data_IF_458838766658
#
_entry.id   IF_458838766658
#
_cell.length_a   1.000
_cell.length_b   1.000
_cell.length_c   1.000
_cell.angle_alpha   90.00
_cell.angle_beta   90.00
_cell.angle_gamma   90.00
#
_symmetry.space_group_name_H-M   'P 1'
#
loop_
_entity.id
_entity.type
_entity.pdbx_description
1 polymer ?
#
# COMPACT_ATOMS: atom_id res chain seq x y z
N UNK A 1 -2.60 13.44 9.67
CA UNK A 1 -1.83 12.73 8.45
C UNK A 1 -1.21 11.47 9.03
N UNK A 2 -0.53 11.10 10.52
CA UNK A 2 0.33 9.83 10.20
C UNK A 2 -0.44 8.95 10.53
N UNK A 3 -2.03 8.49 10.38
CA UNK A 3 -2.76 7.57 10.41
C UNK A 3 -3.15 6.81 9.40
N UNK A 4 -2.89 7.71 8.30
CA UNK A 4 -2.65 7.05 6.96
C UNK A 4 -1.44 5.79 6.86
N UNK A 5 -0.25 6.22 6.99
CA UNK A 5 1.23 5.95 7.04
C UNK A 5 1.29 4.62 8.00
N UNK A 6 0.45 4.90 9.30
CA UNK A 6 0.80 3.63 10.07
C UNK A 6 -0.43 2.45 9.75
N UNK A 7 -1.25 2.47 8.92
CA UNK A 7 -2.18 1.40 8.89
C UNK A 7 -1.22 1.06 7.28
N UNK A 8 -0.88 1.86 6.53
CA UNK A 8 -0.25 1.29 5.02
C UNK A 8 1.35 0.29 5.64
N UNK A 9 1.75 1.09 6.37
CA UNK A 9 2.88 0.59 6.43
C UNK A 9 3.08 -0.59 7.51
N UNK A 10 2.20 -0.91 8.66
CA UNK A 10 2.05 -2.07 9.16
C UNK A 10 1.35 -3.05 8.14
N UNK A 11 0.52 -2.50 7.12
CA UNK A 11 0.20 -3.79 6.36
C UNK A 11 1.22 -4.20 5.01
N UNK A 12 1.94 -3.26 4.57
CA UNK A 12 3.21 -4.31 3.65
C UNK A 12 4.13 -4.94 4.79
N UNK A 13 4.46 -4.34 5.95
CA UNK A 13 5.33 -5.02 7.30
C UNK A 13 4.87 -6.62 7.38
N UNK A 14 3.62 -6.34 7.60
CA UNK A 14 2.97 -7.76 7.86
C UNK A 14 2.57 -9.11 6.88
N UNK A 15 2.83 -8.15 5.12
CA UNK A 15 3.53 -8.97 4.01
C UNK A 15 4.24 -9.60 4.46
N UNK A 16 5.44 -8.69 4.40
CA UNK A 16 6.97 -8.85 4.35
C UNK A 16 7.35 -10.32 5.73
N UNK A 17 6.57 -10.48 6.77
CA UNK A 17 6.60 -11.15 7.56
C UNK A 17 6.12 -12.64 8.06
N UNK A 18 5.34 -12.71 6.89
CA UNK A 18 4.40 -14.03 6.62
C UNK A 18 5.26 -15.22 6.85
N UNK A 19 5.64 -16.12 7.39
CA UNK A 19 6.38 -17.37 7.51
C UNK A 19 5.98 -18.14 6.61
N UNK A 20 7.02 -18.54 5.47
CA UNK A 20 6.81 -19.67 4.97
C UNK A 20 6.68 -21.21 5.86
N UNK A 21 5.80 -21.66 6.58
CA UNK A 21 5.82 -22.88 7.36
C UNK A 21 5.56 -23.50 7.10
N UNK A 22 5.85 -24.79 6.12
CA UNK A 22 5.01 -25.86 6.08
C UNK A 22 5.26 -26.88 6.84
N UNK A 23 4.26 -27.73 7.67
CA UNK A 23 4.88 -28.35 8.67
C UNK A 23 5.16 -29.62 7.77
N UNK A 24 6.11 -30.25 8.10
CA UNK A 24 6.85 -31.40 7.61
C UNK A 24 6.33 -32.10 8.57
N UNK A 25 5.69 -33.60 8.07
CA UNK A 25 5.60 -34.73 8.64
C UNK A 25 3.68 -35.65 8.76
N UNK A 26 3.67 -36.10 7.56
CA UNK A 26 3.83 -36.94 6.45
C UNK A 26 2.52 -37.95 7.19
N UNK A 27 1.61 -38.65 6.48
CA UNK A 27 0.96 -39.91 5.76
C UNK A 27 0.70 -39.56 4.51
N UNK A 28 1.45 -41.12 4.15
CA UNK A 28 1.40 -41.81 2.74
C UNK A 28 0.05 -41.81 1.45
N UNK A 29 0.66 -41.44 0.64
CA UNK A 29 -0.52 -41.49 -0.56
C UNK A 29 0.26 -41.56 -1.42
N UNK A 30 0.43 -43.07 -2.04
CA UNK A 30 0.85 -43.48 -3.46
C UNK A 30 -0.45 -42.88 -4.55
N UNK A 31 -0.10 -41.57 -5.27
CA UNK A 31 -0.94 -41.27 -6.79
C UNK A 31 -0.13 -40.51 -7.85
N UNK A 32 0.38 -41.37 -8.44
CA UNK A 32 0.73 -40.76 -9.79
C UNK A 32 0.09 -39.23 -10.06
N UNK A 33 -0.35 -38.69 -9.34
CA UNK A 33 -1.04 -37.17 -10.31
C UNK A 33 0.40 -36.38 -10.85
N UNK A 34 0.20 -36.75 -12.17
CA UNK A 34 1.02 -36.11 -13.36
C UNK A 34 0.73 -34.55 -12.65
N UNK A 35 1.85 -33.87 -12.48
CA UNK A 35 1.92 -32.90 -12.64
C UNK A 35 1.85 -32.02 -13.38
N UNK A 36 0.47 -31.38 -13.58
CA UNK A 36 -0.04 -30.42 -14.90
C UNK A 36 -1.27 -29.64 -14.06
N UNK A 37 -0.82 -28.95 -13.24
CA UNK A 37 -1.63 -27.05 -12.84
C UNK A 37 -0.48 -26.54 -12.47
N UNK A 38 0.03 -25.86 -12.70
CA UNK A 38 0.64 -24.93 -11.79
C UNK A 38 0.98 -23.20 -12.89
N UNK A 39 -0.63 -23.04 -13.73
CA UNK A 39 -0.80 -21.86 -14.25
C UNK A 39 -2.23 -21.25 -14.28
N UNK A 40 -2.87 -21.60 -12.92
CA UNK A 40 -4.57 -21.14 -13.30
C UNK A 40 -4.35 -20.16 -11.99
N UNK A 41 -3.77 -20.04 -10.61
CA UNK A 41 -4.03 -19.33 -9.83
C UNK A 41 -3.40 -18.12 -9.84
N UNK A 42 -4.26 -17.05 -9.49
CA UNK A 42 -4.01 -15.73 -9.24
C UNK A 42 -2.71 -15.59 -8.48
N UNK A 43 -1.94 -14.76 -8.41
CA UNK A 43 -0.68 -14.82 -7.90
C UNK A 43 -1.34 -14.15 -6.05
N UNK A 44 -1.60 -14.86 -5.54
CA UNK A 44 -1.84 -14.26 -3.79
C UNK A 44 -1.02 -12.52 -3.77
N UNK A 45 0.31 -12.13 -4.05
CA UNK A 45 0.57 -11.27 -3.57
C UNK A 45 0.22 -10.08 -4.78
N UNK A 46 -0.02 -9.76 -5.85
CA UNK A 46 -1.12 -9.23 -6.85
C UNK A 46 -2.79 -9.36 -6.17
N UNK A 47 -3.12 -10.00 -5.39
CA UNK A 47 -4.50 -9.82 -5.11
C UNK A 47 -4.39 -8.72 -3.65
N UNK A 48 -3.13 -8.89 -2.52
CA UNK A 48 -2.95 -8.18 -1.71
C UNK A 48 -2.35 -6.57 -2.24
N UNK A 49 -1.46 -6.86 -3.11
CA UNK A 49 -1.02 -5.29 -3.75
C UNK A 49 -2.20 -4.29 -4.11
N UNK A 50 -3.37 -5.24 -4.61
CA UNK A 50 -4.34 -4.50 -5.33
C UNK A 50 -5.44 -4.44 -3.79
N UNK A 51 -5.36 -5.06 -3.10
CA UNK A 51 -6.10 -4.70 -1.89
C UNK A 51 -5.99 -3.48 -1.50
N UNK A 52 -4.58 -2.95 -1.11
CA UNK A 52 -3.71 -2.09 -0.92
C UNK A 52 -3.65 -1.40 -1.39
N UNK A 53 -3.29 -1.19 -2.91
CA UNK A 53 -4.06 -0.10 -3.61
C UNK A 53 -5.45 0.76 -3.33
N UNK A 54 -6.55 -0.16 -3.40
CA UNK A 54 -8.38 -0.22 -3.13
C UNK A 54 -8.29 0.45 -2.02
N UNK A 55 -7.48 0.36 -1.23
CA UNK A 55 -7.21 1.09 0.39
C UNK A 55 -6.84 2.69 0.03
N UNK A 56 -5.44 2.31 -0.45
CA UNK A 56 -4.94 3.60 -0.29
C UNK A 56 -5.62 4.81 -1.33
N UNK A 57 -6.20 4.32 -2.16
CA UNK A 57 -7.18 5.12 -3.16
C UNK A 57 -8.31 5.61 -2.73
N UNK A 58 -9.15 5.32 -2.20
CA UNK A 58 -10.12 5.16 -1.12
C UNK A 58 -9.78 6.49 -0.20
N UNK A 59 -8.73 6.34 0.37
CA UNK A 59 -8.16 6.79 1.93
C UNK A 59 -7.44 7.63 1.49
N UNK A 60 -6.96 8.27 0.31
CA UNK A 60 -6.55 9.27 -0.17
C UNK A 60 -7.37 10.33 -0.79
N UNK A 61 -8.72 10.17 -0.55
CA UNK A 61 -9.66 10.80 -1.26
C UNK A 61 -10.16 11.72 -0.66
N UNK A 62 -9.80 11.28 1.11
CA UNK A 62 -10.47 12.32 1.84
C UNK A 62 -9.18 13.32 2.11
N UNK A 63 -8.35 13.28 1.75
CA UNK A 63 -7.43 14.17 2.44
C UNK A 63 -6.32 14.71 1.65
N UNK A 64 -5.54 15.80 1.92
CA UNK A 64 -4.78 16.24 1.17
C UNK A 64 -3.75 15.93 -0.27
N UNK A 65 -3.42 14.66 0.52
CA UNK A 65 -2.99 13.18 -0.54
C UNK A 65 -3.43 13.05 -1.86
N UNK A 66 -4.86 13.90 -2.22
CA UNK A 66 -5.47 12.85 -3.03
C UNK A 66 -4.70 13.39 -4.64
N UNK A 67 -4.37 14.50 -4.54
CA UNK A 67 -3.88 15.01 -5.87
C UNK A 67 -2.58 14.55 -6.03
N UNK A 68 -1.69 14.07 -5.39
CA UNK A 68 -0.85 13.47 -5.68
C UNK A 68 -1.02 11.60 -5.82
N UNK A 69 -1.54 11.04 -5.25
CA UNK A 69 -2.07 9.49 -5.79
C UNK A 69 -3.28 9.97 -6.79
N UNK A 70 -3.94 10.38 -7.20
CA UNK A 70 -4.53 10.52 -8.21
C UNK A 70 -3.73 10.84 -9.38
N UNK A 71 -2.49 11.82 -9.22
CA UNK A 71 -1.63 11.90 -10.25
C UNK A 71 -1.00 10.79 -10.70
N UNK A 72 -0.29 9.58 -9.55
CA UNK A 72 0.20 8.59 -9.94
C UNK A 72 -0.26 7.78 -10.54
N UNK A 73 -1.47 7.33 -10.14
CA UNK A 73 -2.49 6.94 -10.98
C UNK A 73 -2.71 6.74 -12.23
N UNK A 74 -3.05 7.94 -12.67
CA UNK A 74 -3.18 8.20 -13.57
C UNK A 74 -1.75 8.78 -14.57
N UNK A 75 -1.14 8.55 -14.15
CA UNK A 75 0.09 8.30 -15.06
C UNK A 75 0.84 6.80 -15.51
N UNK A 76 0.62 6.00 -13.86
CA UNK A 76 0.73 4.77 -14.14
C UNK A 76 -0.37 3.95 -15.75
N UNK A 77 -1.94 4.70 -15.42
CA UNK A 77 -2.84 4.24 -16.60
C UNK A 77 -2.39 4.37 -18.02
N UNK A 78 -1.82 5.68 -18.36
CA UNK A 78 -1.10 6.28 -18.81
C UNK A 78 -0.27 5.42 -19.63
N UNK A 79 0.77 4.82 -18.73
CA UNK A 79 1.87 3.92 -19.45
C UNK A 79 1.45 2.46 -19.72
N UNK A 80 0.34 2.04 -18.97
CA UNK A 80 -0.25 0.49 -19.52
C UNK A 80 -1.72 0.07 -19.96
N UNK A 81 -2.49 1.41 -20.23
CA UNK A 81 -3.54 1.74 -20.72
C UNK A 81 -4.24 3.00 -20.89
N UNK A 82 -3.37 3.57 -22.25
CA UNK A 82 -3.24 5.05 -22.33
C UNK A 82 -4.95 5.15 -22.73
N UNK A 83 -5.84 4.42 -23.46
CA UNK A 83 -6.83 4.50 -24.60
C UNK A 83 -8.14 4.64 -22.97
N UNK A 84 -7.94 3.93 -21.73
CA UNK A 84 -8.82 4.28 -20.65
C UNK A 84 -8.50 5.56 -19.45
N UNK A 85 -7.17 6.01 -19.58
CA UNK A 85 -6.79 6.69 -18.23
C UNK A 85 -7.43 7.71 -18.22
N UNK A 86 -8.07 8.12 -19.56
CA UNK A 86 -9.22 9.39 -19.48
C UNK A 86 -10.28 9.02 -18.72
N UNK A 87 -10.30 7.70 -18.57
CA UNK A 87 -11.99 6.71 -18.35
C UNK A 87 -11.33 7.07 -16.52
N UNK A 88 -10.50 6.34 -16.21
CA UNK A 88 -10.27 6.09 -15.27
C UNK A 88 -10.13 7.50 -13.99
N UNK A 89 -9.49 8.48 -14.86
CA UNK A 89 -9.47 10.11 -14.51
C UNK A 89 -10.57 10.13 -13.81
N UNK A 90 -11.87 10.19 -14.59
CA UNK A 90 -13.18 10.57 -14.60
C UNK A 90 -13.81 9.72 -13.20
N UNK A 91 -13.66 8.49 -13.35
CA UNK A 91 -14.26 7.25 -12.38
C UNK A 91 -13.69 8.14 -10.91
N UNK A 92 -12.02 8.05 -11.02
CA UNK A 92 -11.43 8.77 -9.76
C UNK A 92 -12.39 9.86 -8.95
N UNK A 93 -12.18 10.91 -10.00
CA UNK A 93 -13.42 11.93 -9.33
C UNK A 93 -14.60 11.59 -8.92
N UNK A 94 -15.32 11.15 -9.77
CA UNK A 94 -17.05 10.20 -9.21
C UNK A 94 -16.19 9.67 -8.01
N UNK A 95 -15.65 8.41 -8.01
CA UNK A 95 -15.22 8.02 -6.53
C UNK A 95 -15.57 8.97 -5.27
N UNK A 96 -14.31 9.79 -5.53
CA UNK A 96 -14.24 11.25 -4.49
C UNK A 96 -15.47 11.92 -4.04
N UNK A 97 -16.51 12.02 -5.18
CA UNK A 97 -17.44 12.99 -4.97
C UNK A 97 -18.37 11.89 -4.28
N UNK A 98 -18.65 10.64 -4.84
CA UNK A 98 -19.42 9.66 -4.01
C UNK A 98 -19.25 9.28 -2.47
N UNK A 99 -17.75 9.57 -2.53
CA UNK A 99 -17.38 8.96 -0.91
C UNK A 99 -17.64 10.17 0.23
N UNK A 100 -17.14 11.64 -0.72
CA UNK A 100 -17.73 12.95 0.12
C UNK A 100 -18.84 13.34 0.26
N UNK A 101 -19.76 12.97 -0.85
CA UNK A 101 -21.29 13.08 -0.18
C UNK A 101 -21.93 12.04 0.74
N UNK A 102 -21.27 11.09 1.13
CA UNK A 102 -21.83 9.54 1.64
C UNK A 102 -22.67 10.28 2.85
N UNK A 103 -23.67 9.90 3.49
CA UNK A 103 -24.23 10.28 4.80
C UNK A 103 -23.41 9.87 5.60
N UNK A 104 -23.16 10.39 6.78
CA UNK A 104 -21.74 9.85 8.13
C UNK A 104 -22.68 8.53 8.68
N UNK A 105 -23.76 8.06 8.84
CA UNK A 105 -23.95 6.84 9.09
C UNK A 105 -23.81 5.60 7.77
N UNK A 106 -23.41 6.10 6.64
CA UNK A 106 -23.74 5.11 5.32
C UNK A 106 -21.69 5.02 4.86
N UNK A 107 -21.11 6.19 5.28
CA UNK A 107 -19.91 6.34 4.83
C UNK A 107 -19.01 5.14 4.96
N UNK A 108 -18.93 4.35 5.87
CA UNK A 108 -18.23 3.32 6.53
C UNK A 108 -17.98 2.17 5.13
N UNK A 109 -19.36 1.75 4.87
CA UNK A 109 -20.36 1.01 4.06
C UNK A 109 -19.87 1.83 2.07
N UNK A 110 -20.16 2.99 2.27
CA UNK A 110 -19.44 3.38 0.96
C UNK A 110 -18.20 3.09 1.00
N UNK A 111 -17.22 3.23 1.78
CA UNK A 111 -16.03 3.27 1.81
C UNK A 111 -15.31 1.89 1.32
N UNK A 112 -16.13 0.60 2.18
CA UNK A 112 -15.78 -0.44 1.77
C UNK A 112 -16.09 -0.93 0.14
N UNK A 113 -17.08 -0.22 -0.09
CA UNK A 113 -18.08 -0.82 -1.62
C UNK A 113 -16.72 -0.39 -2.13
N UNK A 114 -16.42 0.58 -2.42
CA UNK A 114 -15.33 1.56 -2.59
C UNK A 114 -13.84 1.07 -3.07
N UNK A 115 -13.27 0.38 -2.11
CA UNK A 115 -12.16 0.03 -2.05
C UNK A 115 -12.25 -1.24 -2.48
N UNK A 116 -13.34 -2.18 -2.59
CA UNK A 116 -13.13 -3.42 -3.05
C UNK A 116 -13.28 -3.09 -4.86
N UNK A 117 -14.03 -2.07 -4.90
CA UNK A 117 -14.25 -1.29 -6.29
C UNK A 117 -12.50 -1.19 -7.44
N UNK A 118 -12.18 -0.44 -6.51
CA UNK A 118 -11.24 -0.33 -6.76
C UNK A 118 -9.91 -0.95 -6.87
N UNK A 119 -9.96 -2.38 -5.77
CA UNK A 119 -8.93 -3.78 -5.87
C UNK A 119 -9.60 -4.01 -6.91
N UNK A 120 -10.83 -4.61 -7.51
CA UNK A 120 -10.70 -4.99 -8.99
C UNK A 120 -10.11 -4.71 -10.14
N UNK A 121 -10.01 -3.07 -10.24
CA UNK A 121 -9.74 -2.58 -11.16
C UNK A 121 -8.23 -2.85 -11.16
N UNK A 122 -7.32 -2.60 -9.93
CA UNK A 122 -5.75 -2.73 -9.82
C UNK A 122 -5.49 -4.25 -10.34
N UNK A 123 -6.79 -5.06 -10.04
CA UNK A 123 -6.14 -6.63 -9.93
C UNK A 123 -5.94 -6.58 -11.25
N UNK A 124 -6.61 -6.26 -12.34
CA UNK A 124 -7.16 -6.44 -13.95
C UNK A 124 -6.21 -6.12 -14.16
N UNK A 125 -5.78 -4.71 -13.82
CA UNK A 125 -3.99 -4.37 -14.80
C UNK A 125 -2.87 -4.93 -14.28
N UNK A 126 -2.73 -5.73 -13.07
CA UNK A 126 -1.69 -6.09 -12.41
C UNK A 126 -1.78 -7.72 -12.92
N UNK A 127 -3.20 -8.07 -13.54
CA UNK A 127 -3.04 -9.37 -14.29
C UNK A 127 -2.51 -9.34 -15.99
N UNK A 128 -2.95 -8.25 -16.11
CA UNK A 128 -2.47 -8.29 -17.35
C UNK A 128 -0.74 -7.31 -17.49
N UNK A 129 -0.22 -6.47 -17.13
CA UNK A 129 1.00 -6.39 -16.71
C UNK A 129 1.56 -6.42 -15.48
N UNK A 130 2.39 -7.26 -15.25
CA UNK A 130 2.89 -7.46 -13.84
C UNK A 130 4.09 -6.28 -13.93
N UNK A 131 4.18 -5.67 -14.34
CA UNK A 131 5.37 -4.57 -14.29
C UNK A 131 4.33 -3.62 -14.10
N UNK A 132 3.59 -3.09 -14.26
CA UNK A 132 2.38 -2.33 -13.80
C UNK A 132 2.07 -2.18 -12.13
N UNK A 133 2.41 -4.06 -11.16
CA UNK A 133 2.42 -3.74 -9.89
C UNK A 133 3.62 -3.04 -9.07
N UNK A 134 4.98 -3.20 -9.93
CA UNK A 134 5.82 -2.94 -9.25
C UNK A 134 6.21 -1.22 -9.63
N UNK A 135 5.43 -0.95 -10.22
CA UNK A 135 5.56 0.64 -10.78
C UNK A 135 4.49 1.03 -9.69
N UNK A 136 3.57 0.43 -9.62
CA UNK A 136 2.34 1.06 -8.32
C UNK A 136 3.16 0.74 -7.23
N UNK A 137 3.78 -0.08 -6.43
CA UNK A 137 4.46 -0.33 -5.11
C UNK A 137 5.26 1.10 -4.97
N UNK A 138 6.31 1.18 -5.98
CA UNK A 138 7.27 2.32 -5.90
C UNK A 138 6.04 3.59 -5.94
N UNK A 139 5.11 4.07 -6.57
CA UNK A 139 4.16 4.84 -5.92
C UNK A 139 3.86 5.05 -4.80
N UNK A 140 3.30 3.88 -4.33
CA UNK A 140 3.05 3.67 -2.57
C UNK A 140 4.29 4.27 -1.78
N UNK A 141 5.29 3.47 -1.81
CA UNK A 141 6.37 4.06 -1.47
C UNK A 141 6.68 5.28 -1.73
N UNK A 142 6.66 5.82 -2.78
CA UNK A 142 7.08 7.85 -2.68
C UNK A 142 6.05 8.70 -1.66
N UNK A 143 4.93 8.06 -1.63
CA UNK A 143 3.61 8.58 -0.99
C UNK A 143 4.36 8.94 0.55
N UNK A 144 4.83 6.89 0.99
CA UNK A 144 4.87 6.84 2.13
C UNK A 144 6.19 8.05 2.69
N UNK A 145 7.11 7.97 1.85
CA UNK A 145 8.15 8.96 1.85
C UNK A 145 7.47 10.19 1.80
N UNK A 146 7.11 10.66 1.00
CA UNK A 146 6.71 12.17 1.20
C UNK A 146 5.89 12.66 2.49
N UNK A 147 5.28 11.73 3.17
CA UNK A 147 4.35 11.90 4.14
C UNK A 147 4.87 12.01 5.38
N UNK A 148 6.37 11.40 5.35
CA UNK A 148 7.28 11.61 6.86
C UNK A 148 7.86 12.85 6.63
N UNK A 149 7.92 13.38 7.66
CA UNK A 149 8.37 14.37 8.29
C UNK A 149 10.05 13.77 8.41
N UNK A 150 11.10 14.21 7.20
CA UNK A 150 12.19 13.95 8.00
C UNK A 150 12.42 14.92 9.26
N UNK A 151 12.59 14.24 9.66
CA UNK A 151 12.58 14.52 11.34
C UNK A 151 14.46 14.46 11.44
N UNK A 152 14.81 15.64 10.95
CA UNK A 152 16.06 16.27 11.45
C UNK A 152 16.34 15.97 13.00
N UNK A 153 16.15 15.35 13.39
CA UNK A 153 15.98 15.33 15.08
C UNK A 153 17.39 15.33 15.82
N UNK A 154 17.83 16.52 15.45
CA UNK A 154 19.29 17.27 16.49
C UNK A 154 18.81 17.48 17.74
N UNK A 155 19.68 15.89 18.69
CA UNK A 155 19.77 16.39 20.06
C UNK A 155 20.74 17.31 20.35
N UNK A 156 20.45 18.47 20.81
CA UNK A 156 21.44 19.44 21.26
C UNK A 156 21.51 19.32 23.13
N UNK A 157 22.37 18.45 23.69
CA UNK A 157 22.31 18.88 25.20
C UNK A 157 23.46 19.66 25.47
N UNK A 158 23.28 20.78 26.05
CA UNK A 158 24.20 21.48 26.83
C UNK A 158 23.85 21.16 28.32
N UNK A 159 25.52 20.70 28.88
CA UNK A 159 25.79 20.86 30.95
C UNK A 159 26.49 21.67 30.81
N UNK A 160 25.84 21.88 32.30
CA UNK A 160 26.76 23.14 32.70
C UNK A 160 26.80 22.85 34.37
N UNK A 161 27.75 22.98 35.05
CA UNK A 161 28.26 22.78 36.57
C UNK A 161 28.24 21.17 36.77
N UNK A 162 27.19 20.61 37.42
CA UNK A 162 27.57 19.36 37.60
C UNK A 162 26.53 18.60 37.61
N UNK A 163 25.88 18.78 36.57
CA UNK A 163 24.55 18.42 35.93
C UNK A 163 24.89 16.62 35.26
N UNK A 164 23.94 15.91 35.29
CA UNK A 164 24.55 14.63 34.52
C UNK A 164 23.08 14.28 33.23
N UNK A 165 23.28 14.59 31.58
CA UNK A 165 22.08 14.08 31.18
C UNK A 165 22.10 12.40 30.50
N UNK A 166 21.24 12.02 30.82
CA UNK A 166 20.89 10.69 30.52
C UNK A 166 19.58 10.79 29.26
N UNK A 167 19.97 10.25 28.01
CA UNK A 167 19.54 10.68 26.94
C UNK A 167 19.41 8.90 26.51
N UNK A 168 18.20 8.60 26.11
CA UNK A 168 17.93 7.38 25.57
C UNK A 168 17.31 7.46 24.27
N UNK A 169 18.12 7.00 23.43
CA UNK A 169 17.12 6.90 22.21
C UNK A 169 17.12 5.29 21.67
N UNK A 170 15.81 4.69 21.24
CA UNK A 170 15.23 3.68 20.98
C UNK A 170 16.51 3.21 19.94
N UNK A 171 16.26 2.83 18.75
CA UNK A 171 16.98 1.77 17.68
C UNK A 171 17.43 2.71 16.75
N UNK A 172 19.17 3.48 17.12
CA UNK A 172 19.52 4.30 16.57
C UNK A 172 20.49 3.46 15.45
N UNK A 173 20.40 4.24 13.27
CA UNK A 173 21.51 3.41 13.10
C UNK A 173 22.34 4.76 12.76
N UNK A 174 23.15 4.74 13.38
CA UNK A 174 24.22 5.89 12.97
C UNK A 174 25.34 5.22 11.66
N UNK A 175 25.27 5.95 10.62
CA UNK A 175 26.21 5.56 9.42
C UNK A 175 27.32 7.02 9.40
N UNK A 176 28.58 6.73 9.80
CA UNK A 176 29.51 7.45 9.81
C UNK A 176 30.44 7.34 8.26
N UNK A 177 30.92 8.85 8.46
CA UNK A 177 31.32 8.39 6.81
C UNK A 177 33.19 8.71 7.21
#
# INVERSE_FOLDING_TARGET
MQWLLLEVSRFVDQLSEAPAHIPELLIHYPSKVRTQRGGDTVDPTLIALASAGGTAVVSAMATDGWNTLRSGVVTLWQQFRPNSAGELERELETTRSTLLAAPASEVEQVRQALQSAWQGRMLTLFLEDPVAASEFEALLSRLGEAGSPRTNTSFHAEVRDHGRVYQAGGNQFISER
#
